data_IF_163389378229
#
_entry.id   IF_163389378229
#
_cell.length_a   1.000
_cell.length_b   1.000
_cell.length_c   1.000
_cell.angle_alpha   90.00
_cell.angle_beta   90.00
_cell.angle_gamma   90.00
#
_symmetry.space_group_name_H-M   'P 1'
#
loop_
_entity.id
_entity.type
_entity.pdbx_description
1 polymer ?
#
# COMPACT_ATOMS: atom_id res chain seq x y z
N UNK A 1 -2.82 -12.55 21.28
CA UNK A 1 -3.19 -11.25 21.04
C UNK A 1 -3.51 -11.02 19.40
N UNK A 2 -4.19 -11.07 18.72
CA UNK A 2 -4.21 -10.79 17.07
C UNK A 2 -5.49 -9.45 17.58
N UNK A 3 -4.97 -8.34 17.03
CA UNK A 3 -6.38 -7.54 17.32
C UNK A 3 -6.86 -7.15 15.75
N UNK A 4 -8.27 -7.73 15.68
CA UNK A 4 -8.64 -7.68 14.07
C UNK A 4 -8.70 -6.40 13.43
N UNK A 5 -8.23 -6.48 12.23
CA UNK A 5 -8.60 -4.95 12.32
C UNK A 5 -10.23 -4.48 11.75
N UNK A 6 -10.68 -3.27 11.91
CA UNK A 6 -11.61 -2.51 11.64
C UNK A 6 -11.78 -2.74 10.61
N UNK A 7 -13.48 -2.67 10.28
CA UNK A 7 -13.90 -2.79 9.08
C UNK A 7 -13.65 -1.87 8.06
N UNK A 8 -13.10 -0.46 8.41
CA UNK A 8 -12.52 0.31 7.82
C UNK A 8 -11.21 0.83 6.97
N UNK A 9 -10.02 -0.16 8.19
CA UNK A 9 -9.02 -0.87 8.04
C UNK A 9 -8.99 -1.78 6.58
N UNK A 10 -10.05 -2.82 6.95
CA UNK A 10 -9.79 -3.42 6.05
C UNK A 10 -10.50 -2.80 4.27
N UNK A 11 -11.59 -2.19 4.34
CA UNK A 11 -11.76 -1.40 2.85
C UNK A 11 -10.73 -0.61 2.33
N UNK A 12 -10.15 -0.07 3.36
CA UNK A 12 -8.99 0.96 2.73
C UNK A 12 -8.11 0.21 2.34
N UNK A 13 -7.72 -0.96 2.65
CA UNK A 13 -6.68 -2.08 2.17
C UNK A 13 -7.14 -3.07 1.14
N UNK A 14 -8.53 -3.03 0.59
CA UNK A 14 -8.87 -3.39 -0.20
C UNK A 14 -8.93 -2.42 -1.56
N UNK A 15 -9.48 -1.08 -1.22
CA UNK A 15 -8.80 -0.07 -1.97
C UNK A 15 -6.69 0.05 -2.39
N UNK A 16 -6.52 -0.49 -1.44
CA UNK A 16 -5.18 -0.15 -1.45
C UNK A 16 -4.48 -1.35 -2.54
N UNK A 17 -5.34 -2.35 -2.27
CA UNK A 17 -5.05 -3.43 -3.40
C UNK A 17 -5.61 -3.37 -4.43
N UNK A 18 -6.48 -2.64 -4.99
CA UNK A 18 -7.05 -2.63 -6.04
C UNK A 18 -6.47 -1.32 -6.99
N UNK A 19 -5.91 -0.33 -6.34
CA UNK A 19 -5.39 0.58 -6.98
C UNK A 19 -3.63 0.04 -7.03
N UNK A 20 -3.04 -1.08 -6.29
CA UNK A 20 -1.71 -1.67 -6.53
C UNK A 20 -2.01 -2.50 -8.21
N UNK A 21 -3.09 -2.89 -8.19
CA UNK A 21 -3.05 -4.47 -9.47
C UNK A 21 -2.67 -4.05 -10.28
N UNK A 22 -2.48 -3.10 -11.13
CA UNK A 22 -1.56 -2.89 -12.11
C UNK A 22 0.39 -2.88 -12.06
N UNK A 23 0.35 -2.57 -10.65
CA UNK A 23 1.90 -2.62 -10.54
C UNK A 23 2.17 -4.04 -9.62
N UNK A 24 1.38 -4.76 -9.15
CA UNK A 24 1.74 -5.38 -8.33
C UNK A 24 0.38 -6.50 -7.52
N UNK A 25 1.03 -7.87 -8.07
CA UNK A 25 -0.30 -8.68 -7.23
C UNK A 25 -0.53 -8.59 -6.37
N UNK A 26 -2.32 -8.80 -6.05
CA UNK A 26 -2.98 -8.79 -4.83
C UNK A 26 -2.71 -9.58 -3.80
N UNK A 27 -1.39 -10.57 -3.97
CA UNK A 27 -0.77 -11.68 -3.17
C UNK A 27 0.26 -11.40 -2.80
N UNK A 28 0.59 -9.85 -3.15
CA UNK A 28 1.98 -9.41 -2.80
C UNK A 28 1.90 -8.44 -1.40
N UNK A 29 0.43 -7.89 -1.54
CA UNK A 29 0.02 -7.36 -0.27
C UNK A 29 -0.33 -7.71 0.77
N UNK A 30 0.51 -7.43 1.70
CA UNK A 30 0.58 -7.83 3.28
C UNK A 30 -0.08 -7.11 3.94
N UNK A 31 -1.12 -6.88 4.89
CA UNK A 31 -1.87 -6.04 6.07
C UNK A 31 -1.14 -6.83 7.29
N UNK A 32 -0.88 -5.91 7.94
CA UNK A 32 0.12 -6.00 9.70
C UNK A 32 -1.07 -5.35 10.50
N UNK A 33 -1.80 -5.48 11.29
CA UNK A 33 -2.65 -4.52 12.10
C UNK A 33 -1.39 -4.59 13.68
N UNK A 34 -1.24 -3.92 14.09
CA UNK A 34 -0.70 -3.66 15.49
C UNK A 34 -1.33 -3.01 16.50
N UNK A 35 -1.15 -2.71 17.62
CA UNK A 35 -1.61 -2.39 18.92
C UNK A 35 -2.15 -0.54 18.45
N UNK A 36 -1.11 0.34 17.73
CA UNK A 36 -0.91 1.53 17.54
C UNK A 36 -1.43 2.02 15.68
N UNK A 37 -0.90 0.98 14.93
CA UNK A 37 -1.18 1.14 13.55
C UNK A 37 -1.09 -0.10 12.70
N UNK A 38 -2.44 0.30 11.22
CA UNK A 38 -1.82 -0.62 10.80
C UNK A 38 -1.10 -0.75 9.74
N UNK A 39 0.03 -1.29 9.15
CA UNK A 39 0.78 -1.28 8.33
C UNK A 39 0.72 -2.19 7.11
N UNK A 40 0.87 -1.77 5.81
CA UNK A 40 0.92 -2.03 4.24
C UNK A 40 2.14 -2.69 3.91
N UNK A 41 2.79 -3.84 3.64
CA UNK A 41 4.01 -4.32 3.33
C UNK A 41 3.52 -5.11 1.89
N UNK A 42 4.85 -4.68 1.35
CA UNK A 42 4.94 -5.52 0.08
C UNK A 42 5.64 -6.85 0.52
N UNK A 43 5.85 -7.78 0.08
CA UNK A 43 6.25 -8.97 -0.13
C UNK A 43 6.28 -9.23 1.24
N UNK A 44 5.42 -9.60 2.27
CA UNK A 44 5.60 -9.71 3.82
C UNK A 44 6.80 -8.99 4.52
N UNK A 45 7.49 -8.19 3.56
CA UNK A 45 9.05 -7.73 4.27
C UNK A 45 9.02 -6.39 4.82
N UNK A 46 9.28 -6.40 5.70
CA UNK A 46 9.03 -5.14 6.82
C UNK A 46 10.15 -4.01 6.52
N UNK A 47 11.01 -4.18 5.52
CA UNK A 47 11.83 -3.16 5.03
C UNK A 47 11.17 -2.88 3.34
N UNK A 48 10.00 -3.32 3.02
CA UNK A 48 8.88 -2.45 1.90
C UNK A 48 8.05 -2.11 2.32
N UNK A 49 7.34 -1.30 3.41
CA UNK A 49 6.60 -0.39 3.80
C UNK A 49 5.65 0.15 2.64
N UNK A 50 4.55 -0.18 2.17
CA UNK A 50 3.59 0.28 1.30
C UNK A 50 3.23 1.79 1.43
N UNK A 51 2.44 1.64 2.97
CA UNK A 51 1.94 2.58 3.72
C UNK A 51 1.07 2.18 5.32
N UNK A 52 1.43 3.23 5.81
CA UNK A 52 0.46 2.87 7.48
C UNK A 52 -0.41 3.81 7.70
N UNK A 53 -1.60 2.56 7.44
CA UNK A 53 -3.15 3.41 8.45
C UNK A 53 -3.15 3.49 9.70
N UNK A 54 -3.15 4.76 10.44
CA UNK A 54 -3.82 5.10 11.49
C UNK A 54 -4.86 5.58 11.49
N UNK A 55 -5.86 5.19 11.89
CA UNK A 55 -7.20 4.65 12.16
C UNK A 55 -7.52 4.75 13.74
N UNK A 56 -6.60 5.82 14.19
CA UNK A 56 -6.44 5.44 15.69
C UNK A 56 -8.20 6.61 16.48
N UNK A 57 -8.84 7.61 14.86
CA UNK A 57 -10.33 8.06 16.12
C UNK A 57 -10.63 7.87 14.36
N UNK A 58 -12.38 7.32 14.81
CA UNK A 58 -12.95 7.51 13.20
C UNK A 58 -13.41 8.85 12.74
N UNK A 59 -13.08 10.27 13.59
CA UNK A 59 -12.54 11.67 13.06
C UNK A 59 -11.74 12.23 12.47
N UNK A 60 -10.54 11.15 12.38
CA UNK A 60 -8.89 11.04 11.81
C UNK A 60 -8.53 9.95 11.40
N UNK A 61 -8.53 9.97 10.31
CA UNK A 61 -8.02 8.84 9.12
C UNK A 61 -6.87 9.46 8.60
N UNK A 62 -5.10 8.55 8.85
CA UNK A 62 -4.26 9.45 8.82
C UNK A 62 -3.32 8.18 7.85
N UNK A 63 -3.11 8.10 6.97
CA UNK A 63 -2.29 7.70 6.01
C UNK A 63 -0.51 8.27 5.97
N UNK A 64 -0.02 7.55 6.53
CA UNK A 64 1.46 7.00 6.32
C UNK A 64 1.94 7.19 4.95
N UNK A 65 2.39 7.93 3.91
CA UNK A 65 3.02 7.39 2.81
C UNK A 65 4.61 7.36 2.84
N UNK A 66 5.43 6.43 2.46
CA UNK A 66 6.53 6.04 2.01
C UNK A 66 6.67 6.90 0.83
N UNK A 67 7.72 7.60 0.69
CA UNK A 67 8.26 8.34 -0.82
C UNK A 67 9.64 8.14 -0.56
N UNK A 68 10.35 7.86 -1.91
CA UNK A 68 11.55 7.38 -2.47
C UNK A 68 12.87 7.74 -1.36
N UNK A 69 12.51 9.01 -0.83
CA UNK A 69 13.81 9.82 0.36
C UNK A 69 13.66 8.69 1.81
N UNK A 70 12.13 7.90 1.49
CA UNK A 70 12.47 7.28 2.81
C UNK A 70 11.42 7.97 3.94
N UNK A 71 10.79 9.45 3.93
CA UNK A 71 10.05 9.53 4.27
C UNK A 71 8.93 9.54 4.73
N UNK A 72 8.72 9.59 5.93
CA UNK A 72 7.16 9.32 6.28
C UNK A 72 6.27 10.36 6.21
N UNK A 73 5.45 10.36 5.00
CA UNK A 73 4.77 11.42 4.88
C UNK A 73 3.41 11.25 5.69
N UNK A 74 2.69 11.74 7.03
CA UNK A 74 1.62 12.15 6.90
C UNK A 74 0.37 12.84 6.34
N UNK A 75 -0.61 11.99 5.94
CA UNK A 75 -1.55 12.41 5.57
C UNK A 75 -2.72 12.42 5.89
N UNK A 76 -3.42 13.20 6.13
CA UNK A 76 -4.84 13.23 7.17
C UNK A 76 -5.98 13.05 6.08
N UNK A 77 -6.99 11.68 5.76
CA UNK A 77 -7.93 11.95 4.87
C UNK A 77 -9.52 12.09 5.68
N UNK A 78 -10.43 12.59 4.49
CA UNK A 78 -11.88 13.03 5.40
C UNK A 78 -12.13 11.46 5.13
N UNK A 79 -11.60 10.90 4.20
CA UNK A 79 -12.59 9.62 3.61
C UNK A 79 -11.77 8.65 2.73
N UNK A 80 -12.30 7.42 3.29
CA UNK A 80 -11.77 6.28 1.95
C UNK A 80 -11.48 6.66 0.29
N UNK A 81 -12.53 7.28 0.22
CA UNK A 81 -12.21 7.31 -1.89
C UNK A 81 -10.86 8.63 -1.65
N UNK A 82 -10.57 9.33 -0.48
CA UNK A 82 -9.67 9.84 -0.92
C UNK A 82 -7.86 9.39 -1.10
N UNK A 83 -7.88 8.13 -1.09
CA UNK A 83 -7.24 6.79 -1.09
C UNK A 83 -6.84 6.77 -2.58
N UNK A 84 -7.83 6.77 -3.80
CA UNK A 84 -7.92 7.26 -4.90
C UNK A 84 -6.85 8.29 -5.60
N UNK A 85 -6.75 9.13 -4.49
CA UNK A 85 -5.84 10.26 -5.23
C UNK A 85 -4.70 10.36 -5.00
N UNK A 86 -4.58 9.51 -3.90
CA UNK A 86 -2.89 9.01 -3.50
C UNK A 86 -2.33 7.43 -4.29
N UNK A 87 -2.90 7.13 -5.27
CA UNK A 87 -3.09 5.84 -5.96
C UNK A 87 -2.09 5.96 -6.94
N UNK A 88 -1.06 7.08 -7.65
CA UNK A 88 -0.25 7.03 -7.77
C UNK A 88 0.87 7.22 -7.08
N UNK A 89 1.05 7.47 -6.24
CA UNK A 89 1.99 7.22 -5.08
C UNK A 89 2.24 6.04 -4.76
N UNK A 90 1.17 5.22 -4.47
CA UNK A 90 1.35 4.17 -4.34
C UNK A 90 1.85 3.25 -4.91
N UNK A 91 1.35 3.24 -6.38
CA UNK A 91 1.82 2.73 -7.53
C UNK A 91 3.22 3.23 -7.33
N UNK A 92 3.91 4.43 -7.38
CA UNK A 92 5.34 4.79 -7.71
C UNK A 92 6.52 3.89 -6.67
N UNK A 93 5.57 4.02 -5.20
CA UNK A 93 6.53 3.32 -4.19
C UNK A 93 6.64 1.84 -3.99
N UNK A 94 5.72 1.04 -4.79
CA UNK A 94 6.18 -0.20 -4.57
C UNK A 94 6.71 -0.26 -6.58
N UNK A 95 6.41 0.56 -7.35
CA UNK A 95 7.24 0.38 -8.55
C UNK A 95 9.23 0.24 -8.42
N UNK A 96 9.66 1.38 -7.36
CA UNK A 96 10.28 1.75 -7.01
C UNK A 96 10.98 0.47 -5.70
N UNK A 97 10.42 -0.57 -4.97
CA UNK A 97 10.92 -1.70 -4.53
C UNK A 97 10.93 -2.86 -5.82
N UNK A 98 10.32 -2.49 -6.43
CA UNK A 98 10.17 -3.89 -8.14
C UNK A 98 11.28 -3.57 -8.94
N UNK A 99 11.72 -2.08 -8.80
CA UNK A 99 12.72 -1.57 -9.57
C UNK A 99 14.32 -2.26 -8.76
N UNK A 100 14.48 -1.95 -7.86
CA UNK A 100 15.34 -2.11 -6.54
C UNK A 100 15.50 -3.64 -6.57
N UNK A 101 14.90 -4.88 -7.08
CA UNK A 101 15.07 -5.85 -7.29
C UNK A 101 15.85 -6.39 -8.98
N UNK A 102 17.37 -7.27 -9.03
CA UNK A 102 17.50 -7.31 -9.84
C UNK A 102 16.50 -7.94 -10.91
N UNK A 103 16.50 -7.32 -12.17
CA UNK A 103 15.61 -7.41 -13.46
C UNK A 103 15.29 -8.94 -13.71
N UNK A 104 14.33 -9.04 -14.06
CA UNK A 104 13.78 -10.17 -15.30
C UNK A 104 12.24 -9.48 -15.82
N UNK A 105 12.29 -8.31 -16.49
CA UNK A 105 11.71 -8.70 -17.68
C UNK A 105 11.49 -9.75 -18.49
N UNK A 106 10.26 -10.09 -18.40
CA UNK A 106 9.58 -10.71 -19.54
C UNK A 106 9.07 -9.81 -20.44
N UNK A 107 9.48 -9.29 -21.20
CA UNK A 107 8.70 -9.08 -22.49
C UNK A 107 8.36 -10.61 -23.35
N UNK A 108 6.98 -10.63 -22.70
CA UNK A 108 6.45 -11.30 -23.64
C UNK A 108 5.61 -10.89 -24.76
N UNK A 109 6.55 -10.32 -25.82
CA UNK A 109 5.71 -10.53 -26.63
C UNK A 109 4.70 -11.55 -27.49
N UNK A 110 3.45 -10.93 -27.67
CA UNK A 110 3.21 -11.68 -29.05
C UNK A 110 1.91 -10.85 -29.53
N UNK A 111 2.97 -10.28 -30.61
CA UNK A 111 2.25 -9.54 -32.00
C UNK A 111 1.09 -11.13 -32.67
N UNK A 112 0.54 -10.42 -33.53
CA UNK A 112 -0.68 -11.06 -34.26
C UNK A 112 -1.49 -12.47 -34.11
N UNK A 113 -2.79 -11.97 -34.32
CA UNK A 113 -3.62 -13.03 -35.21
C UNK A 113 -4.64 -12.30 -35.50
#
# INVERSE_FOLDING_TARGET
MIFPPSEMELEAFQIIRAILRPVAKPGRVFIRVSASYCAILFDDNNRKPICRLRFNNENRLVVGFFNENKEEERVPIANLDQLFDFGDRLQACVGAYLKSAPVKENVGDVAAV
#
